data_IF_917746997409
#
_entry.id   IF_917746997409
#
_cell.length_a   1.000
_cell.length_b   1.000
_cell.length_c   1.000
_cell.angle_alpha   90.00
_cell.angle_beta   90.00
_cell.angle_gamma   90.00
#
_symmetry.space_group_name_H-M   'P 1'
#
loop_
_entity.id
_entity.type
_entity.pdbx_description
1 polymer ?
#
# COMPACT_ATOMS: atom_id res chain seq x y z
N UNK A 1 -35.52 6.28 -33.98
CA UNK A 1 -34.19 7.08 -33.38
C UNK A 1 -34.04 7.06 -31.98
N UNK A 2 -33.46 6.08 -31.49
CA UNK A 2 -33.67 5.67 -30.13
C UNK A 2 -32.24 6.24 -29.81
N UNK A 3 -32.00 7.17 -28.66
CA UNK A 3 -31.08 8.09 -28.41
C UNK A 3 -30.22 7.42 -28.00
N UNK A 4 -28.98 7.18 -28.15
CA UNK A 4 -28.05 6.02 -27.19
C UNK A 4 -27.20 7.01 -26.24
N UNK A 5 -27.92 6.95 -25.23
CA UNK A 5 -27.00 7.76 -24.17
C UNK A 5 -25.99 7.19 -23.47
N UNK A 6 -25.06 7.69 -23.85
CA UNK A 6 -23.54 6.64 -23.33
C UNK A 6 -23.57 7.12 -22.25
N UNK A 7 -23.82 5.79 -21.48
CA UNK A 7 -23.42 6.26 -19.95
C UNK A 7 -21.80 6.59 -19.94
N UNK A 8 -21.88 7.89 -18.48
CA UNK A 8 -20.68 7.94 -18.85
C UNK A 8 -19.61 7.58 -18.00
N UNK A 9 -18.36 7.07 -18.71
CA UNK A 9 -17.22 6.58 -18.22
C UNK A 9 -16.81 6.39 -17.08
N UNK A 10 -17.68 5.68 -16.31
CA UNK A 10 -17.38 5.11 -14.65
C UNK A 10 -15.87 5.03 -14.16
N UNK A 11 -14.97 6.42 -14.43
CA UNK A 11 -13.85 6.38 -13.27
C UNK A 11 -13.83 5.76 -12.45
N UNK A 12 -12.90 4.36 -12.20
CA UNK A 12 -12.73 3.50 -11.01
C UNK A 12 -12.06 4.38 -10.17
N UNK A 13 -12.83 5.22 -9.13
CA UNK A 13 -12.44 5.86 -8.01
C UNK A 13 -12.03 5.05 -6.90
N UNK A 14 -12.20 3.86 -7.04
CA UNK A 14 -11.53 3.11 -5.92
C UNK A 14 -10.21 2.56 -6.51
N UNK A 15 -9.79 2.80 -7.91
CA UNK A 15 -8.50 1.79 -8.53
C UNK A 15 -7.49 3.49 -8.23
N UNK A 16 -8.45 5.04 -8.24
CA UNK A 16 -7.57 6.00 -8.09
C UNK A 16 -6.91 6.65 -6.80
N UNK A 17 -7.84 6.12 -5.88
CA UNK A 17 -8.04 6.27 -4.64
C UNK A 17 -6.61 4.88 -3.90
N UNK A 18 -7.06 3.81 -4.33
CA UNK A 18 -5.14 3.02 -3.78
C UNK A 18 -4.20 3.23 -4.59
N UNK A 19 -4.13 3.97 -5.81
CA UNK A 19 -2.88 4.10 -6.22
C UNK A 19 -2.12 5.58 -5.16
N UNK A 20 -2.83 6.44 -5.24
CA UNK A 20 -2.61 7.05 -4.36
C UNK A 20 -2.17 7.07 -2.46
N UNK A 21 -3.03 5.17 -1.96
CA UNK A 21 -3.04 5.40 -1.49
C UNK A 21 -1.24 4.67 -0.83
N UNK A 22 -1.18 3.67 -2.34
CA UNK A 22 -0.26 2.84 -2.06
C UNK A 22 0.95 4.04 -2.06
N UNK A 23 0.91 4.46 -3.06
CA UNK A 23 2.15 5.71 -3.05
C UNK A 23 2.61 6.35 -2.01
N UNK A 24 1.46 6.81 -1.22
CA UNK A 24 1.67 7.62 0.65
C UNK A 24 2.32 5.90 1.56
N UNK A 25 1.93 4.98 1.32
CA UNK A 25 2.37 3.83 2.20
C UNK A 25 3.81 3.62 1.77
N UNK A 26 4.07 3.57 0.39
CA UNK A 26 5.77 3.75 0.00
C UNK A 26 6.52 5.02 0.45
N UNK A 27 6.08 5.76 0.64
CA UNK A 27 6.77 6.75 0.99
C UNK A 27 7.02 7.16 2.74
N UNK A 28 5.74 6.38 3.22
CA UNK A 28 5.55 5.81 4.48
C UNK A 28 7.30 5.11 5.18
N UNK A 29 6.72 4.17 4.48
CA UNK A 29 8.18 3.13 4.48
C UNK A 29 9.73 3.74 4.09
N UNK A 30 9.69 4.83 2.82
CA UNK A 30 10.97 5.34 2.77
C UNK A 30 11.30 5.96 3.83
N UNK A 31 10.41 6.66 4.90
CA UNK A 31 11.16 7.48 6.44
C UNK A 31 11.50 6.69 7.40
N UNK A 32 11.29 5.34 7.14
CA UNK A 32 11.69 4.34 8.45
C UNK A 32 10.46 3.77 8.92
N UNK A 33 8.99 4.34 8.24
CA UNK A 33 8.20 3.80 8.95
C UNK A 33 7.23 1.85 7.96
N UNK A 34 8.36 1.39 7.60
CA UNK A 34 8.07 0.10 7.22
C UNK A 34 6.77 -0.50 7.58
N UNK A 35 7.53 -0.84 8.86
CA UNK A 35 6.28 -2.03 9.88
C UNK A 35 4.87 -1.25 10.03
N UNK A 36 5.27 0.19 10.04
CA UNK A 36 3.33 0.92 10.01
C UNK A 36 2.85 0.92 9.04
N UNK A 37 3.40 0.92 7.90
CA UNK A 37 2.75 0.96 6.05
C UNK A 37 2.65 -0.26 6.30
N UNK A 38 3.21 -1.40 6.60
CA UNK A 38 2.75 -2.93 6.13
C UNK A 38 1.40 -3.08 6.31
N UNK A 39 1.86 -2.90 8.16
CA UNK A 39 0.01 -3.17 9.19
C UNK A 39 -1.03 -2.22 8.35
N UNK A 40 -0.73 -0.92 7.76
CA UNK A 40 -2.03 -0.45 6.82
C UNK A 40 -2.35 -0.76 6.00
N UNK A 41 -1.42 -1.39 4.91
CA UNK A 41 -1.32 -2.08 3.66
C UNK A 41 -2.21 -3.77 4.09
N UNK A 42 -1.68 -4.18 5.19
CA UNK A 42 -2.31 -5.57 5.29
C UNK A 42 -3.97 -5.41 5.33
N UNK A 43 -4.09 -4.28 6.25
CA UNK A 43 -5.72 -4.30 6.76
C UNK A 43 -6.62 -4.05 5.43
N UNK A 44 -5.81 -3.09 4.81
CA UNK A 44 -6.72 -2.40 3.25
C UNK A 44 -6.61 -3.52 2.57
N UNK A 45 -5.72 -4.74 2.39
CA UNK A 45 -5.82 -5.92 1.08
C UNK A 45 -6.94 -7.01 2.51
N UNK A 46 -7.06 -7.09 3.92
CA UNK A 46 -7.83 -8.26 3.97
C UNK A 46 -9.44 -7.68 4.00
N UNK A 47 -9.63 -6.42 3.97
CA UNK A 47 -11.12 -5.47 3.43
C UNK A 47 -11.34 -5.79 2.17
N UNK A 48 -10.21 -5.99 0.71
CA UNK A 48 -10.14 -6.16 -0.53
C UNK A 48 -10.66 -7.65 -0.79
N UNK A 49 -9.67 -8.56 -0.01
CA UNK A 49 -9.91 -9.85 -0.92
C UNK A 49 -10.74 -10.34 -1.06
N UNK A 50 -12.21 -10.36 -0.72
CA UNK A 50 -13.14 -11.43 -1.35
C UNK A 50 -13.98 -10.22 -1.70
N UNK A 51 -14.22 -9.04 -2.19
CA UNK A 51 -14.78 -7.75 -3.04
C UNK A 51 -14.05 -8.05 -4.23
N UNK A 52 -12.93 -7.11 -4.37
CA UNK A 52 -12.14 -6.99 -5.45
C UNK A 52 -10.51 -7.56 -5.40
N UNK A 53 -10.51 -8.46 -6.06
CA UNK A 53 -9.45 -9.45 -6.17
C UNK A 53 -8.39 -8.93 -6.51
N UNK A 54 -8.25 -7.65 -7.57
CA UNK A 54 -7.59 -7.13 -8.61
C UNK A 54 -6.89 -6.09 -7.81
N UNK A 55 -7.67 -5.35 -6.86
CA UNK A 55 -7.40 -3.93 -5.90
C UNK A 55 -6.35 -4.90 -5.01
N UNK A 56 -6.85 -6.01 -4.31
CA UNK A 56 -6.33 -6.87 -3.43
C UNK A 56 -4.84 -7.03 -3.74
N UNK A 57 -4.16 -7.59 -4.59
CA UNK A 57 -3.37 -7.71 -5.37
C UNK A 57 -2.21 -6.59 -5.48
N UNK A 58 -2.79 -5.50 -5.83
CA UNK A 58 -2.08 -4.04 -5.89
C UNK A 58 -1.43 -3.50 -4.24
N UNK A 59 -2.32 -4.10 -3.74
CA UNK A 59 -2.32 -3.52 -2.37
C UNK A 59 -0.81 -4.49 -1.70
N UNK A 60 -1.03 -5.97 -2.33
CA UNK A 60 -0.18 -7.39 -1.99
C UNK A 60 1.29 -7.09 -2.57
N UNK A 61 1.82 -6.59 -3.38
CA UNK A 61 2.55 -6.00 -3.83
C UNK A 61 3.65 -4.79 -3.64
N UNK A 62 2.33 -3.79 -2.73
CA UNK A 62 2.73 -3.08 -2.18
C UNK A 62 3.04 -3.63 -0.33
N UNK A 63 2.55 -4.53 -0.28
CA UNK A 63 3.38 -5.05 1.48
C UNK A 63 5.03 -5.55 1.04
N UNK A 64 4.66 -6.60 -0.42
CA UNK A 64 6.00 -6.97 -0.40
C UNK A 64 7.08 -5.75 -1.14
N UNK A 65 6.61 -4.74 -1.25
CA UNK A 65 7.71 -3.68 -1.43
C UNK A 65 8.41 -3.42 0.13
N UNK A 66 7.34 -2.99 0.86
CA UNK A 66 7.35 -2.68 2.24
C UNK A 66 8.36 -3.30 3.28
N UNK A 67 8.16 -4.98 2.74
CA UNK A 67 8.95 -5.67 3.49
C UNK A 67 10.47 -5.67 3.18
N UNK A 68 10.90 -5.13 2.04
CA UNK A 68 12.69 -5.19 1.48
C UNK A 68 13.08 -3.87 2.12
N UNK A 69 12.30 -2.84 2.47
CA UNK A 69 13.07 -1.27 3.23
C UNK A 69 13.66 -1.87 4.78
N UNK A 70 15.26 -1.35 4.96
CA UNK A 70 14.80 -0.98 6.20
C UNK A 70 14.35 -0.55 7.30
N UNK A 71 13.65 -1.07 8.29
CA UNK A 71 13.17 -1.17 9.36
C UNK A 71 14.11 0.21 10.32
N UNK A 72 13.78 1.65 10.49
CA UNK A 72 14.41 2.55 11.38
C UNK A 72 14.86 2.18 12.62
N UNK A 73 14.07 1.21 12.72
CA UNK A 73 13.61 0.23 14.73
C UNK A 73 14.83 -0.98 14.11
N UNK A 74 15.24 -1.22 13.22
CA UNK A 74 16.12 -2.28 12.92
C UNK A 74 17.24 -1.71 12.71
N UNK A 75 17.55 0.05 12.07
CA UNK A 75 18.85 0.65 11.89
C UNK A 75 18.86 1.32 13.61
N UNK A 76 18.48 1.27 14.42
CA UNK A 76 18.57 1.99 15.66
C UNK A 76 19.01 1.04 16.59
N UNK A 77 18.34 -0.63 16.29
CA UNK A 77 18.78 -1.45 17.00
C UNK A 77 20.06 -1.59 16.94
N UNK A 78 20.33 -1.72 15.44
CA UNK A 78 21.62 -2.16 14.56
C UNK A 78 23.37 -1.46 14.71
N UNK A 79 22.73 0.08 15.25
CA UNK A 79 23.68 0.62 15.53
C UNK A 79 24.32 0.59 17.33
N UNK A 80 23.48 0.12 17.90
CA UNK A 80 23.60 -0.21 19.45
C UNK A 80 25.75 -0.07 19.34
N UNK A 81 26.46 0.36 19.78
CA UNK A 81 27.72 0.07 20.20
C UNK A 81 27.85 -0.79 21.20
N UNK A 82 28.84 -1.77 21.25
CA UNK A 82 29.38 -3.12 22.04
C UNK A 82 29.79 -2.75 23.29
N UNK A 83 29.17 -2.50 24.33
CA UNK A 83 30.01 -2.18 25.44
C UNK A 83 31.75 -2.89 25.93
N UNK A 84 32.25 -1.70 25.79
CA UNK A 84 34.02 -2.12 26.12
C UNK A 84 34.21 -2.82 27.50
#
# INVERSE_FOLDING_TARGET
MEENVSEPAHFDSSAILLRSLTRALRKLGEVGAADEASRIAARAWSDLRHGDAELAEKINGTMHYLARLPDEVDAARNHRPKPE
#
